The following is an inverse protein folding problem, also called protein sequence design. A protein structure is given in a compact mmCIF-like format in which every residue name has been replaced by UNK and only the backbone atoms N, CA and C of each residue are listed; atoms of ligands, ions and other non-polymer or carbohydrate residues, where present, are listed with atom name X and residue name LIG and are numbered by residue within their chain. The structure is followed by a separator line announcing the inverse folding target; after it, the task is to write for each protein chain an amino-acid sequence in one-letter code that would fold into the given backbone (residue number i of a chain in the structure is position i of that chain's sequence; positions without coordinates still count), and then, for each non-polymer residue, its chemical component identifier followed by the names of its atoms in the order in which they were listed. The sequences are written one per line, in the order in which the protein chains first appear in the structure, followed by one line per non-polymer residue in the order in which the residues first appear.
data_IF_232525612986
#
_entry.id   IF_232525612986
#
_cell.length_a   1.000
_cell.length_b   1.000
_cell.length_c   1.000
_cell.angle_alpha   90.00
_cell.angle_beta   90.00
_cell.angle_gamma   90.00
#
_symmetry.space_group_name_H-M   'P 1'
#
loop_
_entity.id
_entity.type
_entity.pdbx_description
1 polymer ?
#
# COMPACT_ATOMS: atom_id res chain seq x y z
N UNK A 1 8.73 -15.41 -3.88
CA UNK A 1 8.87 -13.88 -3.59
C UNK A 1 8.90 -13.62 -2.65
N UNK A 2 9.62 -12.70 -1.53
CA UNK A 2 9.61 -12.15 -0.41
C UNK A 2 8.40 -11.49 -0.13
N UNK A 3 7.67 -11.35 0.37
CA UNK A 3 6.88 -10.67 0.99
C UNK A 3 6.89 -8.88 1.42
N UNK A 4 6.13 -8.16 0.44
CA UNK A 4 6.64 -6.66 0.79
C UNK A 4 6.01 -6.06 2.27
N UNK A 5 7.58 -5.53 2.86
CA UNK A 5 7.26 -5.04 4.40
C UNK A 5 6.19 -3.34 3.84
N UNK A 6 5.73 -3.33 5.29
CA UNK A 6 5.15 -1.93 5.45
C UNK A 6 5.67 -1.08 5.11
N UNK A 7 7.18 -0.50 4.60
CA UNK A 7 7.76 0.35 4.24
C UNK A 7 7.90 0.51 2.85
N UNK A 8 7.55 -0.89 1.88
CA UNK A 8 7.30 -0.81 0.51
C UNK A 8 6.20 -0.46 0.89
N UNK A 9 5.03 -0.87 0.77
CA UNK A 9 3.77 -0.53 0.63
C UNK A 9 3.75 1.51 0.96
N UNK A 10 4.12 1.69 2.00
CA UNK A 10 4.28 3.59 2.52
C UNK A 10 5.15 3.96 1.51
N UNK A 11 6.20 3.64 0.41
CA UNK A 11 6.84 4.21 -0.53
C UNK A 11 5.99 3.91 -1.44
N UNK A 12 5.28 2.90 -2.12
CA UNK A 12 4.44 2.69 -3.45
C UNK A 12 2.82 3.80 -3.10
N UNK A 13 2.49 4.02 -1.87
CA UNK A 13 1.26 4.88 -1.99
C UNK A 13 1.68 6.09 -2.26
N UNK A 14 3.09 6.61 -1.17
CA UNK A 14 3.49 7.80 -1.61
C UNK A 14 3.79 8.15 -2.93
N UNK A 15 4.59 7.25 -3.53
CA UNK A 15 4.91 7.06 -5.55
C UNK A 15 3.52 7.50 -5.76
N UNK A 16 2.56 6.51 -5.91
CA UNK A 16 1.15 7.06 -6.67
C UNK A 16 0.78 8.52 -6.23
N UNK A 17 0.21 8.80 -5.02
CA UNK A 17 0.02 10.17 -4.57
C UNK A 17 1.03 11.33 -5.25
N UNK A 18 2.38 11.14 -5.42
CA UNK A 18 3.08 12.23 -5.74
C UNK A 18 2.21 12.46 -7.52
N UNK A 19 2.65 11.03 -8.30
CA UNK A 19 2.33 11.06 -9.62
C UNK A 19 1.12 11.23 -9.86
N UNK A 20 -0.24 10.65 -8.96
CA UNK A 20 -1.99 10.66 -9.57
C UNK A 20 -2.11 11.84 -8.82
N UNK A 21 -2.48 11.92 -7.27
CA UNK A 21 -2.44 12.87 -6.57
C UNK A 21 -3.36 11.40 -5.53
N UNK A 22 -3.20 10.61 -6.00
CA UNK A 22 -4.32 9.28 -4.90
C UNK A 22 -4.00 7.95 -5.25
N UNK A 23 -3.98 6.99 -4.43
CA UNK A 23 -3.17 5.80 -4.02
C UNK A 23 -4.68 4.83 -4.06
N UNK A 24 -4.94 3.76 -5.28
CA UNK A 24 -5.78 3.24 -5.30
C UNK A 24 -5.49 1.63 -4.86
N UNK A 25 -6.05 0.85 -4.24
CA UNK A 25 -5.05 -0.72 -4.07
C UNK A 25 -5.28 -1.34 -4.86
N UNK A 26 -5.93 -1.09 -6.09
CA UNK A 26 -5.49 -1.94 -6.72
C UNK A 26 -4.04 -1.64 -7.81
N UNK A 27 -4.03 -0.38 -7.18
CA UNK A 27 -2.64 0.34 -8.25
C UNK A 27 -1.60 -0.06 -7.27
N UNK A 28 -1.75 0.08 -6.00
CA UNK A 28 -0.82 -0.49 -5.04
C UNK A 28 -0.17 -2.01 -5.08
N UNK A 29 -1.42 -2.69 -5.28
CA UNK A 29 -1.68 -4.40 -5.79
C UNK A 29 -0.33 -4.49 -6.88
N UNK A 30 -0.88 -3.95 -7.90
CA UNK A 30 -0.21 -4.00 -9.07
C UNK A 30 1.65 -3.72 -9.13
N UNK A 31 1.81 -2.78 -8.40
CA UNK A 31 2.96 -2.22 -8.57
C UNK A 31 3.64 -2.99 -7.11
N UNK A 32 3.08 -3.63 -6.54
CA UNK A 32 4.03 -4.24 -5.79
C UNK A 32 4.02 -5.59 -6.02
N UNK A 33 3.21 -5.97 -6.87
CA UNK A 33 3.05 -7.56 -7.54
C UNK A 33 2.28 -8.34 -6.58
N UNK A 34 1.52 -7.98 -5.29
CA UNK A 34 0.66 -8.66 -4.56
C UNK A 34 -0.72 -8.65 -4.83
N UNK A 35 -1.65 -9.47 -4.39
CA UNK A 35 -2.88 -9.46 -4.72
C UNK A 35 -4.17 -8.47 -4.18
N UNK A 36 -4.96 -7.77 -4.28
CA UNK A 36 -5.29 -6.54 -3.53
C UNK A 36 -5.97 -7.07 -2.33
N UNK A 37 -6.15 -7.60 -2.15
CA UNK A 37 -6.80 -8.58 -0.85
C UNK A 37 -5.55 -8.06 0.24
N UNK A 38 -4.37 -8.39 -0.61
CA UNK A 38 -3.03 -8.29 0.67
C UNK A 38 -2.74 -6.87 1.35
N UNK A 39 -3.23 -6.02 0.02
CA UNK A 39 -3.12 -4.40 0.48
C UNK A 39 -3.99 -3.98 1.27
N UNK A 40 -5.21 -4.70 0.79
CA UNK A 40 -6.52 -4.32 1.91
C UNK A 40 -6.20 -4.56 3.21
N UNK A 41 -5.48 -5.46 3.64
CA UNK A 41 -5.16 -6.00 5.26
C UNK A 41 -4.45 -5.24 5.36
N UNK A 42 -3.03 -4.63 4.94
CA UNK A 42 -1.99 -4.05 5.26
C UNK A 42 -2.58 -2.59 5.76
N UNK A 43 -3.25 -1.89 4.68
CA UNK A 43 -4.17 -0.49 4.73
C UNK A 43 -4.71 -0.90 6.26
N UNK A 44 -5.23 -1.72 6.60
CA UNK A 44 -6.37 -1.83 7.59
C UNK A 44 -5.43 -2.25 8.97
N UNK A 45 -4.73 -2.56 8.55
CA UNK A 45 -3.71 -3.16 9.52
C UNK A 45 -2.73 -1.43 9.98
N UNK A 46 -2.75 -0.77 9.58
CA UNK A 46 -1.74 0.78 9.13
C UNK A 46 -2.72 1.86 10.27
N UNK A 47 -4.35 1.38 9.48
CA UNK A 47 -5.05 2.16 10.68
C UNK A 47 -4.61 2.01 12.11
N UNK A 48 -5.36 0.69 12.03
CA UNK A 48 -5.44 -0.04 13.51
C UNK A 48 -4.06 0.82 14.29
N UNK A 49 -3.09 0.58 13.47
CA UNK A 49 -1.73 0.88 14.26
C UNK A 49 -1.69 2.48 14.82
N UNK A 50 -2.31 3.03 13.74
CA UNK A 50 -2.56 4.65 13.81
C UNK A 50 -1.37 4.97 12.63
N UNK A 51 -1.01 4.46 11.90
CA UNK A 51 0.34 4.91 10.91
C UNK A 51 -0.37 6.21 9.70
N UNK A 52 -1.85 5.93 9.77
CA UNK A 52 -2.44 6.60 8.99
C UNK A 52 -3.68 7.80 9.51
N UNK A 53 -2.92 8.62 9.65
CA UNK A 53 -3.68 10.17 10.93
C UNK A 53 -4.37 10.79 9.74
#
# INVERSE_FOLDING_TARGET
MPTPSMEDYLERIYQLIDEKGYARVSDIAEGLEVHPSSVTKMIQKLDKDDYLV
#
